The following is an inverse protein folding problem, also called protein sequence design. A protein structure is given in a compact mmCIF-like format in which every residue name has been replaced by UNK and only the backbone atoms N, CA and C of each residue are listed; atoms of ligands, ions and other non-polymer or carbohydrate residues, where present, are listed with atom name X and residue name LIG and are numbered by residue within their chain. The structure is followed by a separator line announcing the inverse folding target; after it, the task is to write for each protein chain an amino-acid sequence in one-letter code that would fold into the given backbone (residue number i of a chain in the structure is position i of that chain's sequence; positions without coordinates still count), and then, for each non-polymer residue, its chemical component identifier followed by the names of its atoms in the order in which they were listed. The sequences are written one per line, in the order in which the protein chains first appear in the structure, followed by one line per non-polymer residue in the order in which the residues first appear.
data_IF_596476839007
#
_entry.id   IF_596476839007
#
_cell.length_a   1.000
_cell.length_b   1.000
_cell.length_c   1.000
_cell.angle_alpha   90.00
_cell.angle_beta   90.00
_cell.angle_gamma   90.00
#
_symmetry.space_group_name_H-M   'P 1'
#
loop_
_entity.id
_entity.type
_entity.pdbx_description
1 polymer ?
#
# COMPACT_ATOMS: atom_id res chain seq x y z
N UNK A 1 -7.61 -10.15 38.97
CA UNK A 1 -8.49 -9.00 38.03
C UNK A 1 -8.04 -9.06 36.78
N UNK A 2 -7.39 -10.05 36.45
CA UNK A 2 -7.22 -10.70 34.72
C UNK A 2 -8.42 -11.14 34.35
N UNK A 3 -9.42 -11.74 34.50
CA UNK A 3 -10.07 -12.28 33.88
C UNK A 3 -11.22 -11.70 33.03
N UNK A 4 -11.68 -10.45 33.24
CA UNK A 4 -12.65 -9.67 33.16
C UNK A 4 -12.43 -8.59 31.87
N UNK A 5 -11.32 -8.54 31.62
CA UNK A 5 -10.84 -7.86 30.61
C UNK A 5 -10.61 -8.88 29.29
N UNK A 6 -10.43 -9.77 29.35
CA UNK A 6 -10.23 -10.51 28.47
C UNK A 6 -11.74 -11.34 28.22
N UNK A 7 -12.88 -11.41 29.00
CA UNK A 7 -14.14 -11.90 28.44
C UNK A 7 -15.02 -10.43 27.76
N UNK A 8 -14.53 -9.56 28.39
CA UNK A 8 -15.11 -8.14 27.38
C UNK A 8 -14.88 -8.05 26.14
N UNK A 9 -13.30 -8.27 25.96
CA UNK A 9 -13.17 -7.70 24.54
C UNK A 9 -13.42 -8.98 23.68
N UNK A 10 -13.66 -10.38 24.62
CA UNK A 10 -14.51 -11.78 23.19
C UNK A 10 -15.96 -11.40 23.28
N UNK A 11 -16.49 -10.64 24.49
CA UNK A 11 -17.80 -10.04 23.89
C UNK A 11 -18.34 -9.05 23.08
N UNK A 12 -17.54 -8.14 22.74
CA UNK A 12 -17.48 -6.76 21.71
C UNK A 12 -16.88 -7.51 20.28
N UNK A 13 -15.91 -8.79 20.29
CA UNK A 13 -15.51 -9.19 18.96
C UNK A 13 -16.56 -10.10 18.45
N UNK A 14 -17.55 -10.44 19.27
CA UNK A 14 -19.18 -11.27 18.53
C UNK A 14 -19.69 -10.58 18.16
N UNK A 15 -19.97 -9.27 18.55
CA UNK A 15 -20.68 -8.15 17.51
C UNK A 15 -20.38 -7.59 16.52
N UNK A 16 -19.45 -7.33 16.81
CA UNK A 16 -18.59 -6.47 15.37
C UNK A 16 -19.15 -7.02 13.92
N UNK A 17 -18.92 -5.74 13.01
CA UNK A 17 -19.08 -6.02 11.85
C UNK A 17 -17.70 -6.84 11.16
N UNK A 18 -17.75 -6.84 9.65
CA UNK A 18 -16.68 -7.51 9.76
C UNK A 18 -15.47 -6.59 9.16
N UNK A 19 -16.25 -4.85 8.82
CA UNK A 19 -15.31 -3.98 8.57
C UNK A 19 -14.83 -3.67 9.90
N UNK A 20 -15.13 -3.66 11.01
CA UNK A 20 -15.09 -3.22 12.46
C UNK A 20 -13.94 -4.05 12.59
N UNK A 21 -14.00 -5.26 12.38
CA UNK A 21 -12.97 -6.44 12.67
C UNK A 21 -11.34 -6.34 11.71
N UNK A 22 -11.73 -5.94 10.49
CA UNK A 22 -10.69 -5.90 9.82
C UNK A 22 -9.93 -4.33 10.34
N UNK A 23 -10.69 -3.14 10.25
CA UNK A 23 -9.92 -1.67 10.90
C UNK A 23 -9.16 -2.42 12.36
N UNK A 24 -9.82 -3.27 13.41
CA UNK A 24 -9.17 -3.40 14.42
C UNK A 24 -8.12 -4.12 14.45
N UNK A 25 -8.20 -5.26 13.38
CA UNK A 25 -7.02 -6.21 13.12
C UNK A 25 -5.90 -5.15 12.70
N UNK A 26 -5.93 -4.28 11.71
CA UNK A 26 -5.05 -3.23 11.41
C UNK A 26 -4.56 -2.63 11.83
N UNK A 27 -5.45 -1.63 13.23
CA UNK A 27 -4.61 -0.91 14.13
C UNK A 27 -3.48 -1.91 14.99
N UNK A 28 -4.00 -2.79 15.20
CA UNK A 28 -3.60 -3.62 16.06
C UNK A 28 -1.80 -4.20 15.87
N UNK A 29 -1.77 -4.70 14.60
CA UNK A 29 -0.50 -5.11 13.59
C UNK A 29 -0.33 -3.89 12.42
N UNK A 30 -0.57 -2.47 12.44
CA UNK A 30 0.24 -1.45 11.65
C UNK A 30 0.95 -2.21 10.73
N UNK A 31 0.65 -2.36 8.97
CA UNK A 31 1.66 -2.49 8.25
C UNK A 31 2.20 -0.95 7.52
N UNK A 32 3.37 -0.80 7.14
CA UNK A 32 3.72 -0.02 6.19
C UNK A 32 3.82 -0.23 4.91
N UNK A 33 3.01 0.88 4.58
CA UNK A 33 1.79 1.09 3.11
C UNK A 33 2.45 1.96 2.32
N UNK A 34 2.90 1.56 1.38
CA UNK A 34 3.69 2.74 0.17
C UNK A 34 2.32 2.90 -0.80
N UNK A 35 2.46 4.54 -0.88
CA UNK A 35 1.42 5.54 -1.84
C UNK A 35 2.22 5.72 -2.75
N UNK A 36 2.50 5.39 -3.62
CA UNK A 36 3.99 6.07 -4.86
C UNK A 36 2.81 7.06 -6.00
N UNK A 37 1.64 7.40 -6.16
CA UNK A 37 0.77 8.17 -6.49
C UNK A 37 0.44 9.60 -5.63
N UNK A 38 1.26 9.97 -4.86
CA UNK A 38 1.22 11.14 -3.58
C UNK A 38 0.17 12.27 -3.83
N UNK A 39 0.42 12.76 -4.73
CA UNK A 39 0.15 13.84 -5.73
C UNK A 39 -1.55 13.59 -5.80
N UNK A 40 -1.79 12.69 -5.80
CA UNK A 40 -3.62 12.34 -6.55
C UNK A 40 -4.11 12.52 -5.35
N UNK A 41 -4.89 13.41 -5.46
CA UNK A 41 -5.94 14.20 -4.44
C UNK A 41 -6.83 13.04 -3.48
N UNK A 42 -7.38 12.18 -4.65
CA UNK A 42 -7.80 10.88 -3.47
C UNK A 42 -7.24 10.41 -2.95
N UNK A 43 -5.53 10.01 -3.50
CA UNK A 43 -4.68 9.32 -2.52
C UNK A 43 -4.36 10.05 -1.63
N UNK A 44 -4.16 11.14 -1.19
CA UNK A 44 -3.48 11.87 -0.53
C UNK A 44 -4.57 12.33 0.55
N UNK A 45 -5.33 12.17 0.39
CA UNK A 45 -6.91 12.76 0.99
C UNK A 45 -7.31 10.86 1.84
N UNK A 46 -7.07 9.95 1.41
CA UNK A 46 -7.04 7.97 1.42
C UNK A 46 -5.92 8.00 2.58
N UNK A 47 -4.78 8.70 2.42
CA UNK A 47 -3.73 8.63 3.19
C UNK A 47 -3.89 9.05 4.87
N UNK A 48 -4.72 10.80 4.70
CA UNK A 48 -5.12 11.28 5.78
C UNK A 48 -5.62 10.98 7.00
N UNK A 49 -6.54 10.30 5.92
CA UNK A 49 -7.47 9.04 7.21
C UNK A 49 -6.82 7.96 7.47
N UNK A 50 -5.88 7.27 6.51
CA UNK A 50 -5.86 6.02 7.03
C UNK A 50 -4.36 6.44 8.38
N UNK A 51 -3.86 7.37 8.16
CA UNK A 51 -2.65 8.64 9.28
C UNK A 51 -3.83 8.58 10.46
N UNK A 52 -5.17 9.21 10.33
CA UNK A 52 -5.57 9.78 10.94
C UNK A 52 -6.48 7.96 12.30
N UNK A 53 -7.02 7.56 11.43
CA UNK A 53 -7.43 6.41 12.15
C UNK A 53 -5.99 5.29 12.91
N UNK A 54 -5.14 5.81 12.60
CA UNK A 54 -4.01 4.75 12.66
C UNK A 54 -4.35 3.17 12.24
N UNK A 55 -4.72 2.86 10.81
CA UNK A 55 -4.64 1.98 10.20
C UNK A 55 -3.18 1.05 9.31
N UNK A 56 -2.24 2.35 9.21
CA UNK A 56 -1.08 2.09 8.44
C UNK A 56 -0.27 3.02 8.78
N UNK A 57 1.11 2.71 8.71
CA UNK A 57 2.30 3.47 8.80
C UNK A 57 2.56 3.76 7.29
N UNK A 58 1.83 5.13 6.78
CA UNK A 58 1.92 5.66 5.59
C UNK A 58 3.66 6.23 4.89
N UNK A 59 3.95 5.68 3.91
CA UNK A 59 4.80 5.90 3.02
C UNK A 59 4.53 6.64 1.95
N UNK A 60 4.67 8.08 1.44
CA UNK A 60 4.68 9.19 0.44
C UNK A 60 5.59 8.89 -0.54
N UNK A 61 5.81 9.05 -1.98
CA UNK A 61 6.68 9.33 -2.71
C UNK A 61 6.65 10.52 -3.89
N UNK A 62 7.28 11.11 -3.64
CA UNK A 62 7.27 12.28 -4.61
C UNK A 62 8.25 13.44 -3.61
N UNK A 63 8.04 14.69 -4.11
CA UNK A 63 8.62 16.08 -3.36
C UNK A 63 7.82 16.24 -2.42
N UNK A 64 8.54 16.64 -1.25
CA UNK A 64 8.04 16.70 0.06
C UNK A 64 6.95 18.03 0.33
N UNK A 65 7.67 19.21 -0.77
CA UNK A 65 6.98 20.15 -0.77
C UNK A 65 5.67 19.86 -1.60
N UNK A 66 5.49 19.58 -2.17
CA UNK A 66 4.63 19.76 -3.48
C UNK A 66 3.29 18.61 -2.67
N UNK A 67 3.61 17.74 -2.03
CA UNK A 67 2.74 16.86 -1.13
C UNK A 67 2.06 17.60 0.01
N UNK A 68 2.90 18.70 0.75
CA UNK A 68 2.38 19.28 2.21
C UNK A 68 1.39 20.42 1.11
N UNK A 69 1.71 21.38 0.03
CA UNK A 69 1.19 22.09 -0.73
C UNK A 69 -0.12 21.16 -1.34
N UNK A 70 -0.21 20.51 -1.70
CA UNK A 70 -1.12 19.74 -1.74
C UNK A 70 -2.23 19.38 -0.84
N UNK A 71 -1.72 18.97 0.55
CA UNK A 71 -2.36 18.69 2.03
C UNK A 71 -3.07 20.09 1.99
N UNK A 72 -2.33 20.95 2.48
CA UNK A 72 -2.50 22.06 2.71
C UNK A 72 -3.86 22.92 1.83
N UNK A 73 -3.52 22.73 0.21
CA UNK A 73 -4.83 22.71 -0.66
C UNK A 73 -6.38 21.98 -0.02
N UNK A 74 -6.07 20.97 0.15
CA UNK A 74 -7.14 19.68 0.69
C UNK A 74 -7.88 19.87 2.00
N UNK A 75 -6.71 20.88 2.87
CA UNK A 75 -6.91 20.79 4.54
C UNK A 75 -7.02 19.72 5.07
N UNK A 76 -5.45 18.72 4.80
CA UNK A 76 -5.69 17.30 5.45
C UNK A 76 -4.92 17.84 6.43
N UNK A 77 -4.71 16.85 7.74
CA UNK A 77 -4.66 17.08 8.98
C UNK A 77 -3.32 16.49 9.82
N UNK A 78 -2.93 15.26 8.86
CA UNK A 78 -2.22 14.26 9.57
C UNK A 78 -1.11 13.74 8.37
N UNK A 79 -0.93 14.23 7.46
CA UNK A 79 -0.29 14.01 6.12
C UNK A 79 1.49 14.09 6.75
N UNK A 80 1.57 14.74 8.05
CA UNK A 80 2.35 14.98 8.35
C UNK A 80 3.34 14.02 9.33
N UNK A 81 2.14 13.26 9.65
CA UNK A 81 2.64 11.42 9.53
C UNK A 81 3.29 10.66 9.27
N UNK A 82 3.31 11.08 7.64
CA UNK A 82 3.51 10.11 6.50
C UNK A 82 4.96 10.04 7.02
N UNK A 83 5.82 9.24 6.49
CA UNK A 83 7.06 9.21 5.78
C UNK A 83 6.92 9.77 4.23
N UNK A 84 7.83 10.52 3.72
CA UNK A 84 7.95 10.77 2.66
C UNK A 84 9.40 10.82 2.16
N UNK A 85 9.42 10.28 0.87
CA UNK A 85 10.65 9.81 0.17
C UNK A 85 10.39 10.58 -1.09
N UNK A 86 11.56 11.15 -1.31
CA UNK A 86 11.24 12.10 -2.82
C UNK A 86 12.71 11.11 -3.43
N UNK A 87 12.61 9.99 -4.60
CA UNK A 87 13.61 9.38 -5.45
C UNK A 87 14.32 9.84 -5.51
N UNK A 88 14.27 11.48 -5.79
CA UNK A 88 15.34 12.61 -6.70
C UNK A 88 16.48 12.82 -5.58
N UNK A 89 15.73 12.73 -4.74
CA UNK A 89 16.88 13.06 -3.37
C UNK A 89 17.20 12.11 -2.30
N UNK A 90 16.48 11.18 -2.29
CA UNK A 90 16.64 9.61 -1.43
C UNK A 90 18.14 9.33 -1.52
N UNK A 91 18.96 8.85 -0.19
CA UNK A 91 20.40 8.16 -0.03
C UNK A 91 20.32 6.96 -0.62
N UNK A 92 19.06 5.91 -0.92
CA UNK A 92 18.72 4.89 -1.19
C UNK A 92 18.84 4.73 -2.95
N UNK A 93 18.37 5.60 -3.65
CA UNK A 93 18.32 5.39 -4.97
C UNK A 93 19.13 5.33 -5.77
N UNK A 94 20.51 5.30 -5.19
CA UNK A 94 21.24 4.11 -5.94
C UNK A 94 21.83 2.78 -5.88
N UNK A 95 21.16 2.50 -4.81
CA UNK A 95 20.89 1.28 -4.10
C UNK A 95 20.12 0.64 -4.37
N UNK A 96 18.81 1.03 -4.74
CA UNK A 96 17.72 0.60 -5.07
C UNK A 96 17.93 0.42 -6.92
N UNK A 97 18.60 1.32 -7.38
CA UNK A 97 19.22 1.04 -9.10
C UNK A 97 19.94 -0.15 -9.15
N UNK A 98 21.17 -0.30 -8.29
CA UNK A 98 21.69 -1.41 -8.26
C UNK A 98 21.01 -2.98 -8.29
N UNK A 99 19.90 -2.77 -7.40
CA UNK A 99 19.19 -3.87 -6.74
C UNK A 99 18.50 -4.38 -8.10
N UNK A 100 17.60 -3.07 -8.56
CA UNK A 100 17.12 -3.29 -9.59
C UNK A 100 17.97 -3.89 -11.28
N UNK A 101 19.09 -3.50 -10.67
CA UNK A 101 19.76 -3.98 -12.07
C UNK A 101 19.71 -5.41 -11.84
N UNK A 102 20.48 -5.89 -10.69
CA UNK A 102 21.20 -7.23 -10.50
C UNK A 102 19.75 -8.02 -10.42
N UNK A 103 18.41 -7.72 -10.31
CA UNK A 103 17.17 -8.69 -10.47
C UNK A 103 16.85 -8.41 -11.91
N UNK A 104 17.20 -7.85 -12.80
CA UNK A 104 16.85 -7.83 -14.45
C UNK A 104 18.14 -7.58 -15.70
N UNK A 105 19.09 -7.87 -15.06
CA UNK A 105 20.60 -7.74 -15.81
C UNK A 105 20.41 -9.06 -16.71
N UNK A 106 19.93 -10.32 -16.62
CA UNK A 106 19.69 -11.52 -17.53
C UNK A 106 18.27 -11.54 -18.20
N UNK A 107 17.69 -10.09 -18.16
CA UNK A 107 16.67 -9.95 -19.08
C UNK A 107 17.37 -8.76 -19.96
N UNK A 108 18.41 -8.49 -20.08
CA UNK A 108 18.98 -7.03 -21.10
C UNK A 108 18.90 -6.15 -20.07
N UNK A 109 18.73 -5.70 -19.34
CA UNK A 109 18.47 -4.48 -18.53
C UNK A 109 19.87 -3.64 -18.14
N UNK A 110 20.09 -2.56 -18.82
CA UNK A 110 21.33 -1.86 -18.44
C UNK A 110 21.54 -0.98 -16.76
N UNK A 111 22.40 -0.52 -16.09
CA UNK A 111 22.50 -0.12 -15.05
C UNK A 111 21.67 1.84 -15.13
N UNK A 112 22.29 2.20 -16.42
CA UNK A 112 21.55 3.17 -16.60
C UNK A 112 20.07 3.53 -16.87
N UNK A 113 19.29 2.20 -17.62
CA UNK A 113 18.07 1.95 -18.20
C UNK A 113 17.29 1.65 -15.96
N UNK A 114 18.19 1.62 -15.42
CA UNK A 114 18.01 0.58 -14.00
C UNK A 114 17.71 2.16 -12.93
N UNK A 115 18.56 3.19 -13.32
CA UNK A 115 18.72 4.38 -12.62
C UNK A 115 17.23 5.25 -13.00
N UNK A 116 17.08 5.28 -14.15
CA UNK A 116 16.08 6.21 -15.30
C UNK A 116 14.85 5.34 -14.50
N UNK A 117 14.74 4.09 -14.55
CA UNK A 117 13.53 3.40 -13.73
C UNK A 117 13.01 3.30 -12.25
N UNK A 118 14.51 3.53 -11.69
CA UNK A 118 14.05 3.81 -10.17
C UNK A 118 13.44 5.12 -9.94
N UNK A 119 13.36 5.97 -10.81
CA UNK A 119 13.21 7.14 -10.61
C UNK A 119 11.53 7.27 -10.55
N UNK A 120 10.73 6.33 -11.42
CA UNK A 120 9.38 6.03 -11.39
C UNK A 120 8.82 5.69 -9.66
N UNK A 121 7.77 6.49 -9.65
CA UNK A 121 7.18 6.33 -8.04
C UNK A 121 6.62 4.70 -7.78
N UNK A 122 6.32 4.05 -8.78
CA UNK A 122 6.05 2.78 -9.17
C UNK A 122 6.70 1.71 -8.65
N UNK A 123 8.15 1.86 -9.83
CA UNK A 123 9.34 1.57 -9.45
C UNK A 123 9.89 1.52 -7.89
N UNK A 124 9.97 2.87 -7.49
CA UNK A 124 10.37 3.19 -6.06
C UNK A 124 9.94 1.82 -5.20
N UNK A 125 8.57 2.47 -5.01
CA UNK A 125 7.97 1.43 -4.00
C UNK A 125 8.00 0.14 -3.99
N UNK A 126 8.09 -0.33 -5.29
CA UNK A 126 7.80 -2.18 -5.40
C UNK A 126 9.90 -2.14 -4.54
N UNK A 127 10.63 -1.33 -5.10
CA UNK A 127 11.95 -1.78 -4.41
C UNK A 127 12.26 -1.29 -2.70
N UNK A 128 11.59 -0.68 -2.73
CA UNK A 128 11.14 -0.14 -1.17
C UNK A 128 10.97 -1.34 -0.20
N UNK A 129 9.74 -2.55 -0.86
CA UNK A 129 9.01 -3.87 -0.54
C UNK A 129 10.51 -4.65 -0.67
N UNK A 130 10.88 -4.33 -1.69
CA UNK A 130 11.57 -5.75 -1.76
C UNK A 130 13.41 -5.70 -1.04
N UNK A 131 13.20 -4.54 -0.39
CA UNK A 131 14.25 -4.34 0.29
C UNK A 131 14.21 -4.33 1.88
N UNK A 132 12.79 -4.91 1.95
CA UNK A 132 12.20 -4.79 3.75
C UNK A 132 11.77 -4.00 4.20
N UNK A 133 11.97 -2.79 3.33
CA UNK A 133 11.44 -1.14 4.48
C UNK A 133 10.19 -0.92 4.33
N UNK A 134 9.18 -1.81 3.63
CA UNK A 134 7.46 -1.53 3.73
C UNK A 134 7.22 -3.36 3.72
N UNK A 135 5.83 -3.00 3.66
CA UNK A 135 5.36 -4.76 3.99
C UNK A 135 4.18 -4.61 2.37
N UNK A 136 3.38 -3.34 1.70
CA UNK A 136 2.64 -3.19 0.64
C UNK A 136 2.55 -2.23 0.05
N UNK A 137 2.21 -2.15 -1.13
CA UNK A 137 1.68 -0.81 -2.06
C UNK A 137 0.43 -1.13 -2.55
N UNK A 138 -0.42 0.67 -2.37
CA UNK A 138 -1.37 0.37 -2.99
C UNK A 138 -1.38 1.81 -4.56
N UNK A 139 -1.71 1.38 -5.32
CA UNK A 139 -1.79 1.81 -6.17
C UNK A 139 -2.96 2.11 -7.83
N UNK A 140 -2.82 2.69 -8.50
CA UNK A 140 -3.83 2.71 -9.64
C UNK A 140 -4.69 3.65 -9.92
N UNK A 141 -4.76 4.73 -9.11
CA UNK A 141 -5.33 5.92 -9.13
C UNK A 141 -5.19 6.68 -9.92
N UNK A 142 -3.59 6.76 -10.94
CA UNK A 142 -3.43 7.07 -11.76
C UNK A 142 -3.04 6.42 -13.05
N UNK A 143 -2.64 5.27 -12.53
CA UNK A 143 -1.67 4.35 -13.30
C UNK A 143 -2.61 3.13 -13.62
N UNK A 144 -2.46 2.89 -15.03
CA UNK A 144 -3.02 1.89 -15.38
C UNK A 144 -2.63 0.67 -14.75
N UNK A 145 -3.48 -0.79 -14.94
CA UNK A 145 -3.56 -2.00 -14.22
C UNK A 145 -1.72 -2.61 -14.64
N UNK A 146 -1.66 -2.58 -16.32
CA UNK A 146 -0.46 -3.36 -16.70
C UNK A 146 0.94 -2.39 -16.25
N UNK A 147 0.78 -0.66 -16.14
CA UNK A 147 1.81 -0.43 -14.98
C UNK A 147 1.90 -0.19 -13.97
N UNK A 148 0.98 -0.72 -12.99
CA UNK A 148 1.23 -0.60 -11.82
C UNK A 148 1.74 -2.70 -11.18
N UNK A 149 1.02 -3.58 -12.13
CA UNK A 149 1.70 -4.78 -12.00
C UNK A 149 2.91 -5.14 -12.68
N UNK A 150 3.60 -4.52 -13.46
CA UNK A 150 5.04 -4.67 -14.32
C UNK A 150 6.08 -4.48 -13.59
N UNK A 151 6.13 -3.69 -12.77
CA UNK A 151 6.87 -3.31 -11.67
C UNK A 151 7.23 -4.32 -10.41
N UNK A 152 5.63 -4.45 -9.76
CA UNK A 152 5.52 -5.72 -8.66
C UNK A 152 6.30 -6.98 -9.57
N UNK A 153 5.67 -7.45 -10.59
CA UNK A 153 6.06 -8.84 -11.66
C UNK A 153 7.55 -8.69 -11.36
N UNK A 154 8.60 -7.83 -11.93
CA UNK A 154 9.44 -7.65 -12.36
C UNK A 154 10.96 -7.92 -11.14
N UNK A 155 10.36 -7.44 -9.71
CA UNK A 155 10.77 -6.81 -8.54
C UNK A 155 10.24 -7.73 -7.33
N UNK A 156 9.11 -7.65 -6.79
CA UNK A 156 8.85 -8.75 -5.81
C UNK A 156 8.38 -9.72 -6.46
N UNK A 157 7.86 -10.12 -7.31
CA UNK A 157 7.61 -11.70 -8.03
C UNK A 157 6.26 -11.99 -7.26
N UNK A 158 6.11 -13.52 -7.94
CA UNK A 158 5.56 -14.46 -6.81
C UNK A 158 6.01 -15.01 -5.99
N UNK A 159 5.35 -15.43 -4.94
CA UNK A 159 5.89 -16.46 -3.72
C UNK A 159 6.52 -17.85 -4.61
N UNK A 160 7.38 -18.81 -3.81
CA UNK A 160 7.40 -19.93 -4.02
C UNK A 160 6.74 -20.75 -4.28
N UNK A 161 6.52 -21.32 -5.75
CA UNK A 161 5.52 -22.43 -5.91
C UNK A 161 4.35 -21.47 -5.88
N UNK A 162 3.85 -20.48 -6.53
CA UNK A 162 3.10 -20.04 -7.20
C UNK A 162 3.11 -19.42 -8.49
N UNK A 163 2.87 -19.33 -9.54
CA UNK A 163 2.95 -19.38 -10.81
C UNK A 163 2.17 -18.50 -11.23
N UNK A 164 1.10 -17.94 -10.62
CA UNK A 164 0.30 -16.58 -11.20
C UNK A 164 -0.30 -15.84 -10.41
N UNK A 165 -0.75 -14.50 -10.46
CA UNK A 165 -1.22 -13.41 -10.13
C UNK A 165 -2.55 -13.21 -9.79
N UNK A 166 -3.20 -13.65 -8.73
CA UNK A 166 -4.45 -13.62 -8.60
C UNK A 166 -5.25 -12.34 -7.35
N UNK A 167 -6.24 -12.03 -7.96
CA UNK A 167 -7.25 -10.45 -6.84
C UNK A 167 -8.49 -11.43 -6.50
N UNK A 168 -8.42 -10.70 -4.97
CA UNK A 168 -9.56 -11.18 -4.49
C UNK A 168 -10.68 -9.85 -4.49
N UNK A 169 -12.20 -9.24 -4.66
CA UNK A 169 -12.75 -8.29 -4.28
C UNK A 169 -13.69 -8.92 -3.63
N UNK A 170 -13.57 -8.34 -2.23
CA UNK A 170 -14.49 -8.42 -1.07
C UNK A 170 -16.05 -7.56 -0.73
N UNK A 171 -17.17 -7.71 -1.41
CA UNK A 171 -18.19 -7.02 -1.53
C UNK A 171 -18.89 -7.08 -0.41
N UNK A 172 -19.02 -6.10 0.38
CA UNK A 172 -20.39 -6.00 1.93
C UNK A 172 -21.34 -5.55 0.54
N UNK A 173 -22.71 -6.28 0.67
CA UNK A 173 -23.73 -5.55 0.71
C UNK A 173 -24.37 -5.72 1.83
N UNK A 174 -25.51 -4.51 1.67
CA UNK A 174 -26.63 -3.91 2.33
C UNK A 174 -27.97 -4.49 2.09
N UNK A 175 -28.56 -5.13 0.97
CA UNK A 175 -29.38 -5.63 0.24
C UNK A 175 -30.52 -6.51 1.44
N UNK A 176 -31.52 -6.22 1.09
CA UNK A 176 -32.33 -6.70 2.19
C UNK A 176 -32.74 -8.38 1.41
N UNK A 177 -32.53 -8.36 0.70
CA UNK A 177 -33.09 -10.05 -0.08
C UNK A 177 -32.23 -10.99 0.29
N UNK A 178 -30.99 -10.86 1.09
CA UNK A 178 -29.56 -11.40 1.65
C UNK A 178 -29.28 -11.72 2.89
N UNK A 179 -30.02 -11.03 3.70
CA UNK A 179 -29.74 -11.12 5.07
C UNK A 179 -28.97 -9.51 5.62
N UNK A 180 -29.34 -9.65 6.95
CA UNK A 180 -27.95 -9.08 7.50
C UNK A 180 -26.42 -9.13 7.07
N UNK A 181 -26.05 -7.72 6.62
CA UNK A 181 -24.52 -8.24 6.29
C UNK A 181 -23.74 -9.95 5.48
N UNK A 182 -23.77 -10.08 4.44
CA UNK A 182 -23.20 -11.11 3.59
C UNK A 182 -21.76 -9.98 2.76
N UNK A 183 -20.58 -11.07 3.04
CA UNK A 183 -19.35 -10.28 2.03
C UNK A 183 -19.25 -11.87 1.43
N UNK A 184 -19.46 -11.09 -0.21
CA UNK A 184 -19.25 -11.68 -1.13
C UNK A 184 -17.90 -11.85 -1.72
N UNK A 185 -17.00 -12.70 -2.29
CA UNK A 185 -15.78 -12.33 -2.59
C UNK A 185 -15.86 -12.95 -4.06
N UNK A 186 -15.98 -12.15 -4.77
CA UNK A 186 -15.76 -11.87 -6.26
C UNK A 186 -14.13 -12.18 -6.59
N UNK A 187 -14.04 -13.27 -7.09
CA UNK A 187 -12.80 -13.77 -7.58
C UNK A 187 -12.83 -13.26 -8.97
N UNK A 188 -10.96 -12.58 -8.93
CA UNK A 188 -10.54 -12.64 -10.73
C UNK A 188 -9.28 -13.03 -10.56
N UNK A 189 -9.53 -14.09 -11.98
CA UNK A 189 -8.03 -14.96 -12.09
C UNK A 189 -7.41 -13.65 -12.99
N UNK A 190 -6.75 -13.03 -13.04
CA UNK A 190 -5.85 -12.52 -14.70
C UNK A 190 -4.63 -13.53 -15.07
#
# INVERSE_FOLDING_TARGET
NGNQYTFNIHIRESNMSLMDKIILRAQQNRQRIVLPESLEERTLTAADHALADGLADIILIGNEQEIFALADKLNLKHVDKATIIDPANSPKTEEYAQLLFQLRQKKGMTIEEARRKVMDPLYFGCLIIKSGDADGQISGALSTTGDTLRPALQIIKCAPGISCVSGAMLLLTQAPAYGAERAQVVGAVA
#
